data_IF_534017441666
#
_entry.id   IF_534017441666
#
_cell.length_a   1.000
_cell.length_b   1.000
_cell.length_c   1.000
_cell.angle_alpha   90.00
_cell.angle_beta   90.00
_cell.angle_gamma   90.00
#
_symmetry.space_group_name_H-M   'P 1'
#
loop_
_entity.id
_entity.type
_entity.pdbx_description
1 polymer ?
#
# COMPACT_ATOMS: atom_id res chain seq x y z
N UNK A 1 13.60 15.41 3.80
CA UNK A 1 13.13 14.25 3.51
C UNK A 1 11.74 14.41 2.94
N UNK A 2 11.87 13.96 1.54
CA UNK A 2 10.73 13.74 0.79
C UNK A 2 10.64 12.16 0.74
N UNK A 3 9.62 11.67 1.04
CA UNK A 3 8.94 10.26 0.54
C UNK A 3 7.88 9.76 0.63
N UNK A 4 7.61 9.11 -0.88
CA UNK A 4 6.64 8.63 -0.86
C UNK A 4 6.51 7.15 -0.18
N UNK A 5 5.67 6.94 0.76
CA UNK A 5 5.38 5.68 1.47
C UNK A 5 4.55 4.48 0.61
N UNK A 6 3.67 4.92 -0.20
CA UNK A 6 3.15 4.04 -0.93
C UNK A 6 2.94 4.11 -2.35
N UNK A 7 4.05 3.09 -3.37
CA UNK A 7 4.66 2.82 -4.74
C UNK A 7 4.38 1.63 -5.27
N UNK A 8 3.84 1.52 -6.22
CA UNK A 8 3.29 -0.02 -7.09
C UNK A 8 4.30 0.22 -8.51
N UNK A 9 5.41 -0.26 -8.69
CA UNK A 9 6.29 -0.41 -10.02
C UNK A 9 5.27 -1.09 -11.15
N UNK A 10 4.49 -2.06 -10.35
CA UNK A 10 3.79 -2.80 -11.82
C UNK A 10 4.16 -3.39 -12.41
N UNK A 11 5.43 -4.47 -12.23
CA UNK A 11 5.98 -4.81 -13.30
C UNK A 11 5.83 -6.20 -14.25
N UNK A 12 4.66 -6.73 -13.69
CA UNK A 12 4.51 -8.31 -13.96
C UNK A 12 4.25 -9.03 -15.03
N UNK A 13 3.57 -7.94 -16.00
CA UNK A 13 3.27 -8.35 -17.17
C UNK A 13 3.98 -7.51 -18.17
N UNK A 14 5.12 -7.22 -18.30
CA UNK A 14 5.86 -6.35 -19.59
C UNK A 14 7.01 -6.93 -19.28
N UNK A 15 7.70 -7.47 -20.85
CA UNK A 15 8.94 -8.05 -21.45
C UNK A 15 9.70 -6.98 -20.82
N UNK A 16 11.26 -7.69 -21.05
CA UNK A 16 12.27 -6.75 -20.47
C UNK A 16 12.49 -5.26 -21.05
N UNK A 17 12.40 -5.04 -22.52
CA UNK A 17 12.41 -4.07 -22.90
C UNK A 17 11.54 -2.95 -22.19
N UNK A 18 10.23 -3.47 -22.17
CA UNK A 18 9.37 -2.48 -21.74
C UNK A 18 9.23 -2.23 -19.96
N UNK A 19 9.82 -3.06 -19.24
CA UNK A 19 10.71 -2.48 -17.78
C UNK A 19 11.17 -1.91 -17.80
N UNK A 20 12.79 -1.78 -18.33
CA UNK A 20 13.41 -1.05 -18.31
C UNK A 20 13.05 0.53 -19.29
N UNK A 21 12.10 0.65 -20.04
CA UNK A 21 11.35 1.88 -20.48
C UNK A 21 10.48 2.38 -19.36
N UNK A 22 9.60 1.82 -18.70
CA UNK A 22 8.91 2.00 -17.51
C UNK A 22 9.48 2.54 -16.59
N UNK A 23 10.80 1.56 -16.04
CA UNK A 23 11.87 2.14 -14.87
C UNK A 23 12.36 3.78 -15.21
N UNK A 24 12.81 3.79 -16.39
CA UNK A 24 13.27 5.21 -16.81
C UNK A 24 11.98 6.30 -16.67
N UNK A 25 11.09 6.08 -16.47
CA UNK A 25 9.90 6.81 -16.40
C UNK A 25 9.87 7.19 -14.85
N UNK A 26 9.59 6.15 -14.34
CA UNK A 26 9.48 6.00 -13.13
C UNK A 26 10.89 7.49 -11.92
N UNK A 27 12.12 7.07 -12.54
CA UNK A 27 13.22 7.62 -11.90
C UNK A 27 13.00 9.06 -12.38
N UNK A 28 12.55 9.43 -13.78
CA UNK A 28 12.65 10.52 -14.43
C UNK A 28 11.35 11.19 -13.25
N UNK A 29 10.80 10.78 -12.82
CA UNK A 29 9.38 11.54 -11.72
C UNK A 29 9.86 11.80 -10.47
N UNK A 30 10.32 10.45 -9.91
CA UNK A 30 11.65 10.51 -8.68
C UNK A 30 12.32 11.91 -8.50
N UNK A 31 13.14 11.97 -9.82
CA UNK A 31 14.25 12.71 -9.92
C UNK A 31 12.75 14.90 -9.96
N UNK A 32 12.12 14.65 -11.08
CA UNK A 32 11.37 15.96 -11.04
C UNK A 32 10.75 16.50 -9.60
N UNK A 33 10.39 15.62 -9.04
CA UNK A 33 9.50 15.63 -7.86
C UNK A 33 10.60 15.79 -6.73
N UNK A 34 11.96 14.96 -6.68
CA UNK A 34 12.95 15.25 -5.59
C UNK A 34 12.66 14.13 -4.91
N UNK A 35 12.14 13.05 -4.63
CA UNK A 35 11.69 12.06 -4.01
C UNK A 35 13.30 11.98 -3.26
N UNK A 36 13.19 11.58 -1.74
CA UNK A 36 14.77 11.37 -1.08
C UNK A 36 14.82 9.75 -0.98
N UNK A 37 13.17 9.40 -0.56
CA UNK A 37 13.31 7.80 -0.56
C UNK A 37 11.27 7.27 -0.57
N UNK A 38 11.46 5.89 -1.15
CA UNK A 38 10.49 5.38 -2.13
C UNK A 38 10.11 4.22 -1.11
N UNK A 39 9.44 3.80 -0.63
CA UNK A 39 8.88 2.25 -0.31
C UNK A 39 8.23 1.79 -1.31
N UNK A 40 8.36 0.68 -1.46
CA UNK A 40 7.76 -0.04 -3.26
C UNK A 40 6.82 -1.05 -2.17
N UNK A 41 5.98 -1.03 -2.30
CA UNK A 41 4.84 -1.75 -1.90
C UNK A 41 4.13 -2.48 -2.98
N UNK A 42 4.84 -3.02 -3.59
CA UNK A 42 3.88 -4.16 -4.87
C UNK A 42 3.36 -5.23 -4.04
N UNK A 43 1.91 -5.14 -4.63
CA UNK A 43 1.13 -6.36 -3.53
C UNK A 43 1.88 -7.72 -4.01
N UNK A 44 1.30 -8.59 -3.27
CA UNK A 44 1.97 -9.99 -2.41
C UNK A 44 1.42 -10.47 -4.14
N UNK A 45 0.80 -10.74 -4.27
CA UNK A 45 0.07 -11.15 -5.58
C UNK A 45 0.98 -11.21 -6.62
N UNK A 46 1.42 -9.83 -6.38
CA UNK A 46 2.39 -9.49 -7.91
C UNK A 46 3.74 -10.11 -7.84
N UNK A 47 4.47 -10.69 -7.16
CA UNK A 47 5.57 -11.05 -7.05
C UNK A 47 6.74 -9.81 -6.23
N UNK A 48 5.85 -9.04 -5.25
CA UNK A 48 7.21 -8.18 -4.72
C UNK A 48 8.17 -8.24 -4.97
N UNK A 49 8.92 -9.17 -4.43
CA UNK A 49 10.44 -9.33 -4.86
C UNK A 49 10.84 -9.32 -5.78
N UNK A 50 10.14 -9.68 -7.14
CA UNK A 50 10.75 -9.50 -8.65
C UNK A 50 10.68 -8.31 -8.99
N UNK A 51 9.39 -7.51 -8.34
CA UNK A 51 9.13 -5.97 -9.09
C UNK A 51 10.29 -4.82 -8.58
N UNK A 52 10.69 -5.28 -6.82
CA UNK A 52 11.56 -4.52 -6.41
C UNK A 52 12.89 -4.87 -7.01
N UNK A 53 13.40 -5.90 -7.29
CA UNK A 53 14.66 -6.22 -7.81
C UNK A 53 14.76 -5.76 -9.48
N UNK A 54 13.58 -6.06 -9.96
CA UNK A 54 13.57 -5.08 -11.58
C UNK A 54 13.69 -3.74 -11.37
N UNK A 55 13.16 -2.77 -10.63
CA UNK A 55 13.33 -1.47 -10.48
C UNK A 55 14.49 -1.31 -9.66
N UNK A 56 15.25 -1.86 -8.92
CA UNK A 56 16.65 -1.63 -8.59
C UNK A 56 17.83 -1.86 -9.60
N UNK A 57 17.48 -3.06 -10.30
CA UNK A 57 18.49 -3.29 -11.27
C UNK A 57 18.55 -2.25 -12.91
N UNK A 58 17.37 -1.28 -12.90
CA UNK A 58 17.14 -0.73 -13.83
C UNK A 58 17.18 1.06 -13.21
N UNK A 59 17.65 1.23 -11.72
CA UNK A 59 17.79 2.34 -11.57
C UNK A 59 19.21 3.11 -11.85
N UNK A 60 19.37 4.41 -12.24
CA UNK A 60 20.05 5.15 -12.62
C UNK A 60 21.29 5.34 -12.16
N UNK A 61 22.55 5.33 -12.49
CA UNK A 61 23.63 5.32 -11.49
C UNK A 61 23.82 6.49 -10.53
N UNK A 62 23.44 7.50 -10.88
CA UNK A 62 23.05 9.24 -10.85
C UNK A 62 21.94 9.39 -9.90
N UNK A 63 21.06 8.17 -9.67
CA UNK A 63 19.61 8.23 -9.15
C UNK A 63 20.35 8.75 -7.64
N UNK A 64 19.42 9.86 -7.07
CA UNK A 64 19.79 9.46 -5.28
C UNK A 64 18.68 9.16 -4.40
N UNK A 65 17.13 8.84 -5.29
CA UNK A 65 16.66 8.10 -4.62
C UNK A 65 16.38 6.73 -4.03
N UNK A 66 16.56 6.68 -2.53
CA UNK A 66 16.44 5.15 -1.87
C UNK A 66 15.36 4.63 -2.62
N UNK A 67 15.44 3.22 -2.60
CA UNK A 67 14.55 2.51 -2.38
C UNK A 67 14.07 1.70 -1.52
N UNK A 68 13.05 1.52 -0.29
CA UNK A 68 13.20 0.85 0.61
C UNK A 68 12.08 -0.60 0.35
N UNK A 69 12.67 -1.76 0.21
CA UNK A 69 11.63 -3.11 -0.05
C UNK A 69 10.76 -2.85 0.99
N UNK A 70 9.75 -3.38 0.66
CA UNK A 70 8.21 -3.61 0.83
C UNK A 70 7.51 -4.65 0.20
N UNK A 71 6.28 -4.34 0.79
CA UNK A 71 5.05 -5.43 0.18
C UNK A 71 3.86 -4.90 1.01
N UNK A 72 2.48 -4.25 0.01
CA UNK A 72 1.33 -4.31 0.34
C UNK A 72 0.49 -5.97 0.52
N UNK A 73 0.66 -6.73 1.73
CA UNK A 73 0.33 -7.68 2.40
C UNK A 73 -1.40 -7.45 2.48
N UNK A 74 -2.01 -8.47 1.88
CA UNK A 74 -3.36 -8.68 2.01
C UNK A 74 -4.25 -9.77 3.13
N UNK A 75 -4.27 -8.93 4.47
CA UNK A 75 -5.38 -9.99 5.33
C UNK A 75 -6.05 -10.91 5.25
N UNK A 76 -6.41 -11.77 6.20
CA UNK A 76 -7.67 -13.02 6.18
C UNK A 76 -9.10 -11.78 5.86
N UNK A 77 -8.90 -10.47 6.73
CA UNK A 77 -10.15 -10.10 6.67
C UNK A 77 -10.31 -9.23 5.51
N UNK A 78 -9.24 -9.45 4.52
CA UNK A 78 -9.23 -7.95 3.33
C UNK A 78 -8.40 -6.92 3.51
N UNK A 79 -8.27 -6.47 4.47
CA UNK A 79 -7.27 -5.44 4.90
C UNK A 79 -5.95 -5.27 4.61
N UNK A 80 -5.74 -4.34 3.88
CA UNK A 80 -4.02 -3.88 3.45
C UNK A 80 -3.27 -3.59 4.12
N UNK A 81 -1.74 -4.03 4.48
CA UNK A 81 -1.18 -3.55 5.17
C UNK A 81 0.18 -3.56 4.24
N UNK A 82 0.90 -2.25 4.30
CA UNK A 82 2.01 -2.04 3.65
C UNK A 82 2.89 -2.46 5.18
N UNK A 83 4.11 -3.62 4.85
CA UNK A 83 4.82 -3.98 5.40
C UNK A 83 6.55 -3.39 4.76
N UNK A 84 7.31 -3.47 5.55
CA UNK A 84 8.61 -2.58 5.10
C UNK A 84 9.45 -3.15 5.78
N UNK A 85 10.84 -3.10 5.17
CA UNK A 85 12.26 -3.49 6.15
C UNK A 85 13.62 -2.42 5.44
N UNK A 86 14.54 -2.36 6.28
CA UNK A 86 15.73 -1.54 6.06
C UNK A 86 16.67 -2.08 4.58
N UNK A 87 16.53 -3.69 4.09
CA UNK A 87 16.57 -4.70 3.53
C UNK A 87 15.92 -5.32 2.61
N UNK A 88 16.00 -6.34 2.78
CA UNK A 88 15.05 -7.44 1.14
C UNK A 88 14.68 -8.05 2.16
N UNK A 89 15.08 -8.51 3.41
CA UNK A 89 14.82 -9.12 4.69
C UNK A 89 13.03 -9.31 4.77
N UNK A 90 12.12 -8.09 4.29
CA UNK A 90 11.05 -8.31 4.31
C UNK A 90 10.51 -9.86 3.28
N UNK A 91 11.00 -9.83 2.24
CA UNK A 91 10.38 -10.78 1.50
C UNK A 91 11.10 -12.38 1.43
N UNK A 92 12.01 -12.61 3.32
CA UNK A 92 11.86 -13.56 3.51
C UNK A 92 10.38 -13.70 4.62
N UNK A 93 9.79 -13.56 4.38
CA UNK A 93 9.04 -13.61 5.82
C UNK A 93 7.36 -13.94 5.42
N UNK A 94 7.66 -15.66 4.74
CA UNK A 94 6.75 -16.32 4.23
C UNK A 94 5.37 -16.19 4.16
N UNK A 95 4.55 -15.94 5.69
CA UNK A 95 3.19 -15.96 5.81
C UNK A 95 3.22 -14.02 5.85
N UNK A 96 3.71 -13.27 5.73
CA UNK A 96 3.77 -12.19 5.27
C UNK A 96 3.61 -12.06 3.87
N UNK A 97 4.41 -12.94 3.25
CA UNK A 97 4.34 -12.73 1.59
C UNK A 97 3.10 -13.73 1.15
N UNK A 98 2.40 -14.21 1.84
CA UNK A 98 1.46 -14.96 1.29
C UNK A 98 0.33 -14.79 1.63
N UNK A 99 -0.79 -13.99 0.44
CA UNK A 99 -2.61 -13.36 0.55
C UNK A 99 -2.93 -14.22 1.35
N UNK A 100 -3.69 -13.67 1.74
CA UNK A 100 -4.89 -13.99 3.62
C UNK A 100 -4.54 -15.09 4.35
N UNK A 101 -3.16 -15.36 4.61
CA UNK A 101 -2.67 -16.14 5.44
C UNK A 101 -2.21 -15.80 7.17
N UNK A 102 -2.36 -14.49 7.20
CA UNK A 102 -2.36 -13.80 8.59
C UNK A 102 -3.89 -12.94 8.84
N UNK A 103 -4.29 -12.94 10.06
CA UNK A 103 -4.78 -11.75 10.88
C UNK A 103 -4.49 -10.68 10.99
N UNK A 104 -5.25 -9.56 10.47
CA UNK A 104 -4.67 -8.13 11.14
C UNK A 104 -3.49 -8.01 12.33
N UNK A 105 -4.62 -8.66 13.32
CA UNK A 105 -4.35 -8.59 14.64
C UNK A 105 -2.88 -9.79 14.52
N UNK A 106 -2.93 -10.68 13.47
CA UNK A 106 -1.49 -11.61 13.89
C UNK A 106 -0.38 -10.98 13.38
N UNK A 107 -0.52 -10.48 12.12
CA UNK A 107 1.02 -9.55 11.05
C UNK A 107 0.92 -8.59 11.74
N UNK A 108 0.08 -7.52 12.52
CA UNK A 108 0.46 -6.95 13.35
C UNK A 108 1.58 -7.13 14.77
N UNK A 109 1.26 -8.60 15.20
CA UNK A 109 1.95 -8.88 16.33
C UNK A 109 3.02 -9.43 15.65
N UNK A 110 3.47 -10.28 14.56
CA UNK A 110 4.13 -10.36 13.79
C UNK A 110 5.57 -8.81 13.37
N UNK A 111 5.01 -8.07 13.11
CA UNK A 111 5.91 -6.87 12.70
C UNK A 111 5.94 -6.10 14.35
N UNK A 112 5.37 -6.24 15.17
CA UNK A 112 5.58 -5.99 16.44
C UNK A 112 6.81 -6.58 16.76
N UNK A 113 7.34 -7.75 16.91
CA UNK A 113 7.57 -8.70 17.51
C UNK A 113 9.58 -8.57 16.60
N UNK A 114 9.28 -8.23 15.83
CA UNK A 114 10.33 -7.93 15.24
C UNK A 114 11.29 -6.43 14.42
N UNK A 115 11.94 -5.83 15.18
CA UNK A 115 12.57 -4.73 15.11
C UNK A 115 13.16 -3.86 13.30
N UNK A 116 13.25 -5.21 12.78
CA UNK A 116 13.44 -5.33 11.61
C UNK A 116 12.35 -4.99 10.60
N UNK A 117 11.33 -4.67 11.41
CA UNK A 117 10.10 -4.85 10.64
C UNK A 117 9.23 -3.59 10.58
N UNK A 118 8.44 -2.96 9.91
CA UNK A 118 7.64 -2.08 10.16
C UNK A 118 6.66 -1.97 9.37
N UNK A 119 5.33 -1.26 9.68
CA UNK A 119 4.16 -1.53 9.11
C UNK A 119 3.33 0.24 8.91
N UNK A 120 2.61 0.32 7.86
CA UNK A 120 1.72 1.12 7.69
C UNK A 120 0.54 0.73 7.45
N UNK A 121 -0.63 1.02 7.84
CA UNK A 121 -1.89 0.69 7.48
C UNK A 121 -2.35 1.72 6.43
N UNK A 122 -2.24 1.71 5.11
CA UNK A 122 -2.63 2.31 4.06
C UNK A 122 -4.01 2.72 4.17
N UNK A 123 -4.67 3.56 2.93
CA UNK A 123 -5.90 3.94 3.00
C UNK A 123 -6.52 3.42 4.07
N UNK A 124 -6.55 4.08 5.11
CA UNK A 124 -7.83 3.03 6.37
C UNK A 124 -9.40 3.31 6.01
N UNK A 125 -9.92 4.49 5.15
CA UNK A 125 -10.48 4.74 4.86
C UNK A 125 -11.01 4.49 3.60
N UNK A 126 -11.06 3.83 2.88
CA UNK A 126 -11.10 3.07 1.52
C UNK A 126 -13.02 2.40 2.03
N UNK A 127 -13.79 2.85 1.00
CA UNK A 127 -15.45 2.66 1.11
C UNK A 127 -15.34 0.83 1.02
N UNK A 128 -14.22 0.27 0.43
CA UNK A 128 -14.42 -1.23 -0.19
C UNK A 128 -13.88 -2.06 1.51
N UNK A 129 -13.77 -3.16 1.10
CA UNK A 129 -12.99 -4.47 2.05
C UNK A 129 -11.35 -4.07 2.32
N UNK A 130 -10.90 -3.54 1.65
CA UNK A 130 -9.63 -2.86 1.92
C UNK A 130 -9.21 -2.00 3.06
N UNK A 131 -10.33 -1.09 3.07
CA UNK A 131 -10.25 -0.05 4.25
C UNK A 131 -10.70 -0.80 5.24
N UNK A 132 -9.70 -0.15 6.55
CA UNK A 132 -9.73 -0.62 7.82
C UNK A 132 -10.67 -0.82 8.50
N UNK A 133 -11.94 0.77 8.37
CA UNK A 133 -13.23 1.16 9.14
C UNK A 133 -14.16 0.95 8.42
N UNK A 134 -13.89 0.34 7.36
CA UNK A 134 -15.20 -0.17 6.43
C UNK A 134 -15.54 -1.99 7.20
N UNK A 135 -13.87 -2.31 7.16
CA UNK A 135 -14.16 -3.52 7.20
C UNK A 135 -14.25 -4.18 8.97
N UNK A 136 -13.53 -3.72 9.91
CA UNK A 136 -13.64 -4.33 11.48
C UNK A 136 -14.96 -2.89 11.58
N UNK A 137 -15.08 -2.09 11.24
CA UNK A 137 -15.89 -1.13 12.23
C UNK A 137 -15.23 -0.11 12.98
N UNK A 138 -16.05 1.03 13.18
CA UNK A 138 -15.01 2.21 13.39
C UNK A 138 -14.62 2.50 15.21
N UNK A 139 -14.69 1.48 16.12
CA UNK A 139 -14.76 1.04 17.30
C UNK A 139 -13.04 0.39 17.45
N UNK A 140 -13.31 -1.01 16.77
CA UNK A 140 -12.01 -1.76 16.54
C UNK A 140 -10.92 -0.94 15.47
N UNK A 141 -11.38 -0.16 14.18
CA UNK A 141 -10.44 0.54 13.55
C UNK A 141 -9.29 1.48 14.90
N UNK A 142 -10.42 2.23 15.47
CA UNK A 142 -9.82 2.84 16.92
C UNK A 142 -8.84 2.28 17.72
N UNK A 143 -8.96 1.48 18.06
CA UNK A 143 -7.97 0.52 18.55
C UNK A 143 -7.05 0.22 17.92
N UNK A 144 -7.07 -0.52 16.66
CA UNK A 144 -5.75 -0.73 16.31
C UNK A 144 -4.78 0.56 15.65
N UNK A 145 -5.58 1.43 15.40
CA UNK A 145 -4.57 2.64 15.24
C UNK A 145 -4.07 3.50 16.36
N UNK A 146 -4.86 2.94 17.60
CA UNK A 146 -3.59 3.48 18.94
C UNK A 146 -2.01 2.72 18.87
N UNK A 147 -2.44 1.32 18.37
CA UNK A 147 -1.50 0.25 18.71
C UNK A 147 -0.61 0.29 17.51
N UNK A 148 -0.95 0.88 16.26
CA UNK A 148 -0.05 1.53 15.20
C UNK A 148 0.31 3.05 15.44
N UNK A 149 2.05 2.79 14.86
CA UNK A 149 2.64 3.80 15.00
C UNK A 149 2.58 4.76 14.02
N UNK A 150 2.47 4.09 12.66
CA UNK A 150 2.16 5.09 11.14
C UNK A 150 1.04 4.51 10.44
N UNK A 151 0.07 5.57 9.80
CA UNK A 151 -0.72 4.90 9.38
C UNK A 151 -0.94 5.87 8.18
N UNK A 152 -1.63 5.66 6.99
CA UNK A 152 -1.68 6.42 5.84
C UNK A 152 -3.15 7.07 5.69
N UNK A 153 -2.95 8.92 6.12
CA UNK A 153 -3.90 9.78 5.85
C UNK A 153 -4.25 10.12 4.40
N UNK A 154 -3.33 10.01 3.89
CA UNK A 154 -3.43 10.92 2.29
C UNK A 154 -2.92 9.68 1.54
N UNK A 155 -3.94 9.27 0.19
CA UNK A 155 -3.46 8.62 -0.55
C UNK A 155 -4.00 9.17 -1.49
N UNK A 156 -2.98 9.72 -3.07
CA UNK A 156 -3.09 10.31 -3.78
C UNK A 156 -4.48 9.85 -4.80
N UNK A 157 -4.28 8.52 -5.27
CA UNK A 157 -5.45 7.72 -6.02
C UNK A 157 -6.46 8.37 -5.12
N UNK A 158 -6.95 7.91 -4.25
CA UNK A 158 -8.04 8.07 -3.55
C UNK A 158 -8.48 9.54 -3.28
N UNK A 159 -7.81 10.30 -3.30
CA UNK A 159 -7.82 11.92 -2.97
C UNK A 159 -8.59 12.31 -4.06
N UNK A 160 -7.79 12.08 -5.28
CA UNK A 160 -7.66 12.39 -6.69
C UNK A 160 -9.20 12.33 -7.44
N UNK A 161 -9.56 10.61 -6.83
CA UNK A 161 -11.38 10.32 -7.18
C UNK A 161 -12.16 10.79 -6.29
N UNK A 162 -11.90 11.66 -5.04
CA UNK A 162 -12.98 11.98 -4.05
C UNK A 162 -13.14 13.57 -5.17
N UNK A 163 -12.06 14.23 -5.03
CA UNK A 163 -11.81 15.80 -5.50
C UNK A 163 -12.81 15.62 -7.79
N UNK A 164 -12.60 14.21 -8.18
CA UNK A 164 -13.32 14.22 -8.87
C UNK A 164 -14.68 14.62 -9.04
N UNK A 165 -14.83 13.69 -8.23
CA UNK A 165 -16.19 13.23 -7.82
C UNK A 165 -17.48 14.46 -7.39
N UNK A 166 -16.82 15.36 -6.52
CA UNK A 166 -17.31 16.46 -5.66
C UNK A 166 -16.99 17.31 -7.20
N UNK A 167 -16.17 17.49 -7.91
CA UNK A 167 -15.96 18.65 -9.09
C UNK A 167 -17.17 18.91 -9.96
N UNK A 168 -17.29 17.15 -10.89
CA UNK A 168 -18.77 17.12 -11.32
C UNK A 168 -19.84 16.66 -10.78
N UNK A 169 -20.25 17.03 -9.19
CA UNK A 169 -21.64 16.91 -8.23
C UNK A 169 -21.70 15.33 -8.68
N UNK A 170 -21.49 14.44 -9.23
CA UNK A 170 -21.66 12.61 -9.13
C UNK A 170 -21.62 12.24 -7.49
N UNK A 171 -20.80 13.07 -6.47
CA UNK A 171 -21.39 12.20 -5.25
C UNK A 171 -22.99 12.46 -5.12
N UNK A 172 -23.48 13.33 -5.37
CA UNK A 172 -24.82 13.80 -5.32
C UNK A 172 -26.08 12.22 -5.77
N UNK A 173 -25.06 11.13 -7.29
CA UNK A 173 -25.85 10.50 -7.53
C UNK A 173 -25.47 9.33 -5.98
N UNK A 174 -24.49 9.38 -5.30
CA UNK A 174 -23.54 7.98 -4.34
C UNK A 174 -24.13 8.27 -3.07
N UNK A 175 -25.18 8.46 -2.61
CA UNK A 175 -25.49 9.09 -0.78
C UNK A 175 -24.77 8.42 0.01
N UNK A 176 -24.87 7.13 -0.30
CA UNK A 176 -24.09 6.03 0.79
C UNK A 176 -22.69 6.34 0.68
N UNK A 177 -21.93 6.77 -0.53
CA UNK A 177 -20.70 6.80 -0.49
C UNK A 177 -20.54 8.61 -0.23
N UNK A 178 -20.94 9.27 -0.55
CA UNK A 178 -21.34 10.80 0.66
C UNK A 178 -21.56 10.45 1.78
N UNK A 179 -22.17 9.61 2.61
CA UNK A 179 -22.16 9.58 3.69
C UNK A 179 -20.86 9.27 4.15
N UNK A 180 -20.45 7.92 3.74
CA UNK A 180 -19.08 7.47 4.01
C UNK A 180 -18.13 8.66 3.90
N UNK A 181 -17.64 9.65 2.55
CA UNK A 181 -17.00 10.09 2.54
C UNK A 181 -17.08 11.57 3.59
N UNK A 182 -17.89 11.75 3.82
CA UNK A 182 -18.18 12.86 5.49
C UNK A 182 -17.67 12.53 6.21
N UNK A 183 -17.84 10.87 7.01
CA UNK A 183 -16.95 10.64 7.94
C UNK A 183 -15.87 10.29 7.80
N UNK A 184 -14.69 10.20 6.30
CA UNK A 184 -13.53 9.79 6.08
C UNK A 184 -12.85 11.20 6.21
N UNK A 185 -13.59 12.34 5.89
CA UNK A 185 -13.15 13.19 5.45
C UNK A 185 -12.71 14.30 7.19
N UNK A 186 -14.24 13.92 8.00
CA UNK A 186 -13.95 14.16 9.46
C UNK A 186 -13.49 13.20 9.87
N UNK A 187 -12.19 12.49 9.65
CA UNK A 187 -11.94 11.54 10.28
C UNK A 187 -11.30 12.57 12.01
N UNK A 188 -11.79 12.01 13.13
CA UNK A 188 -11.36 12.94 13.83
C UNK A 188 -9.76 12.51 14.01
N UNK A 189 -8.96 13.42 14.65
CA UNK A 189 -7.69 12.84 15.05
C UNK A 189 -8.51 12.13 16.34
N UNK A 190 -7.59 11.01 16.09
CA UNK A 190 -7.56 9.95 17.27
C UNK A 190 -6.71 10.74 18.66
N UNK A 191 -7.70 10.67 19.47
CA UNK A 191 -7.13 11.43 21.24
C UNK A 191 -6.55 10.48 21.43
N UNK A 192 -5.21 10.90 21.93
CA UNK A 192 -4.36 10.44 22.69
C UNK A 192 -3.23 9.24 22.35
N UNK A 193 -3.35 9.56 20.47
CA UNK A 193 -3.06 8.42 19.98
C UNK A 193 -1.12 9.08 19.57
N UNK A 194 -0.28 8.39 19.64
CA UNK A 194 1.43 8.67 19.39
C UNK A 194 1.28 8.34 17.98
N UNK A 195 0.12 7.65 17.06
CA UNK A 195 0.78 8.08 15.68
C UNK A 195 0.96 8.75 15.07
N UNK A 196 2.14 8.82 14.42
CA UNK A 196 2.47 9.47 12.80
C UNK A 196 1.70 9.17 11.45
N UNK A 197 1.56 10.11 11.01
CA UNK A 197 0.71 10.33 9.38
C UNK A 197 1.52 10.18 8.53
N UNK A 198 1.39 9.03 7.33
CA UNK A 198 1.86 8.76 6.16
C UNK A 198 1.18 9.53 5.29
N UNK A 199 1.61 9.45 4.23
CA UNK A 199 1.18 9.24 3.05
C UNK A 199 1.47 9.12 1.86
N UNK A 200 1.27 8.87 0.37
CA UNK A 200 2.02 8.42 -0.62
C UNK A 200 1.12 8.45 -1.99
N UNK A 201 1.48 8.41 -2.85
CA UNK A 201 1.32 8.67 -4.53
C UNK A 201 0.08 7.55 -4.61
N UNK A 202 0.53 5.99 -3.98
CA UNK A 202 -0.38 4.87 -4.91
C UNK A 202 -0.85 4.34 -5.94
N UNK A 203 0.96 5.53 -6.58
CA UNK A 203 1.24 5.00 -8.09
C UNK A 203 1.03 3.42 -8.48
N UNK A 204 0.64 3.44 -10.01
CA UNK A 204 0.25 2.25 -10.21
C UNK A 204 1.48 2.30 -11.82
N UNK A 205 0.76 3.59 -12.09
CA UNK A 205 1.80 4.32 -13.12
C UNK A 205 2.75 5.69 -13.48
N UNK A 206 3.74 5.60 -13.91
CA UNK A 206 4.87 6.74 -13.69
C UNK A 206 4.21 8.24 -14.06
N UNK A 207 3.17 8.14 -14.86
CA UNK A 207 2.48 9.99 -14.55
C UNK A 207 2.07 10.13 -13.25
N UNK A 208 1.40 9.19 -12.17
CA UNK A 208 0.61 9.50 -11.38
C UNK A 208 1.80 9.75 -9.99
N UNK A 209 3.12 9.12 -10.11
CA UNK A 209 4.29 9.17 -9.08
C UNK A 209 4.13 10.93 -8.84
N UNK A 210 4.29 11.32 -7.49
CA UNK A 210 4.65 12.91 -7.67
C UNK A 210 4.53 13.05 -6.18
N UNK A 211 3.20 12.66 -5.82
CA UNK A 211 2.31 13.26 -4.45
C UNK A 211 3.32 12.12 -3.11
N UNK A 212 3.94 13.43 -2.11
CA UNK A 212 4.45 12.55 -1.26
C UNK A 212 4.20 12.74 0.08
N UNK A 213 4.72 12.38 1.24
CA UNK A 213 5.82 13.17 2.77
C UNK A 213 6.67 13.86 2.64
N UNK A 214 6.56 14.96 3.11
CA UNK A 214 7.74 16.06 3.80
C UNK A 214 7.79 16.37 5.19
N UNK A 215 8.83 15.51 5.53
CA UNK A 215 9.63 15.53 6.97
C UNK A 215 10.32 16.53 7.02
N UNK A 216 10.31 17.17 8.00
CA UNK A 216 11.13 18.37 8.43
C UNK A 216 12.54 17.97 9.03
N UNK A 217 13.54 17.40 8.49
CA UNK A 217 15.04 16.75 8.79
C UNK A 217 15.87 16.99 7.91
N UNK A 218 17.25 16.90 8.19
CA UNK A 218 18.36 16.68 7.20
C UNK A 218 17.95 15.47 5.96
N UNK A 219 18.72 15.42 4.68
CA UNK A 219 18.27 14.21 3.93
C UNK A 219 19.10 12.88 4.77
N UNK A 220 18.46 11.85 4.39
CA UNK A 220 19.43 10.81 5.17
C UNK A 220 20.05 10.20 4.24
N UNK A 221 21.03 9.92 5.03
CA UNK A 221 22.47 8.61 4.02
C UNK A 221 22.18 8.01 3.92
N UNK A 222 21.11 6.57 4.91
CA UNK A 222 20.87 5.35 4.11
C UNK A 222 19.32 5.28 4.66
N UNK A 223 18.62 3.96 3.93
CA UNK A 223 17.62 3.38 3.95
C UNK A 223 17.07 3.21 5.57
N UNK A 224 17.65 2.68 6.40
CA UNK A 224 17.77 3.07 7.85
C UNK A 224 17.51 4.04 8.81
N UNK A 225 18.47 5.15 8.14
CA UNK A 225 18.22 6.68 8.37
C UNK A 225 16.83 7.03 8.10
N UNK A 226 16.10 6.97 6.86
CA UNK A 226 15.02 7.14 6.37
C UNK A 226 13.95 6.49 7.11
N UNK A 227 14.05 5.13 7.62
CA UNK A 227 12.91 4.40 8.36
C UNK A 227 12.88 5.32 9.53
N UNK A 228 14.13 5.33 10.37
CA UNK A 228 14.14 5.70 11.61
C UNK A 228 13.33 7.29 11.44
N UNK A 229 13.68 8.63 10.43
CA UNK A 229 13.29 9.55 10.57
C UNK A 229 12.02 9.46 9.91
N UNK A 230 11.26 8.45 9.50
CA UNK A 230 9.83 7.91 9.15
C UNK A 230 9.00 8.01 10.55
N UNK A 231 10.06 6.97 11.37
CA UNK A 231 9.27 6.53 13.02
C UNK A 231 9.06 7.73 14.10
N UNK A 232 9.92 8.56 13.65
CA UNK A 232 10.28 9.52 14.92
C UNK A 232 9.94 10.94 14.87
N UNK A 233 10.06 11.45 13.86
CA UNK A 233 9.84 13.08 13.45
C UNK A 233 8.29 13.11 13.53
N UNK A 234 7.93 14.29 14.18
CA UNK A 234 6.35 14.36 14.24
C UNK A 234 6.00 15.80 12.97
N UNK A 235 7.10 16.28 12.26
CA UNK A 235 7.05 17.63 12.01
C UNK A 235 7.12 16.95 10.29
N UNK A 236 5.61 16.86 9.75
CA UNK A 236 5.77 16.48 8.47
C UNK A 236 4.55 16.79 8.09
N UNK A 237 4.55 16.97 6.50
CA UNK A 237 3.60 17.81 5.78
C UNK A 237 3.13 16.84 4.51
N UNK A 238 2.14 16.87 4.29
CA UNK A 238 1.81 16.01 2.72
C UNK A 238 1.78 16.72 2.08
N UNK A 239 2.59 17.02 0.70
CA UNK A 239 2.75 17.34 -0.79
C UNK A 239 2.11 16.44 -1.81
N UNK A 240 1.14 17.42 -2.33
CA UNK A 240 0.61 16.94 -3.45
C UNK A 240 0.53 17.22 -4.41
N UNK A 241 0.59 16.18 -5.84
CA UNK A 241 1.10 16.62 -6.94
C UNK A 241 0.20 16.16 -7.84
N UNK A 242 -1.12 17.30 -8.21
CA UNK A 242 -1.90 17.19 -9.05
C UNK A 242 -1.12 16.14 -10.91
N UNK A 243 -1.69 14.76 -11.25
CA UNK A 243 -1.27 14.17 -12.47
C UNK A 243 -1.52 15.41 -13.64
N UNK A 244 -0.52 14.71 -14.20
CA UNK A 244 -0.64 15.39 -15.70
C UNK A 244 -1.48 15.12 -16.53
N UNK A 245 -2.14 13.72 -16.64
CA UNK A 245 -2.81 13.37 -17.35
C UNK A 245 -4.40 13.68 -16.84
N UNK A 246 -5.43 13.58 -18.29
CA UNK A 246 -6.51 14.18 -17.78
C UNK A 246 -7.42 13.21 -16.86
N UNK A 247 -7.78 13.81 -16.06
CA UNK A 247 -8.45 13.30 -14.47
C UNK A 247 -9.09 12.33 -14.87
N UNK A 248 -10.04 12.37 -16.28
CA UNK A 248 -10.97 11.06 -16.09
C UNK A 248 -10.19 9.89 -17.34
N UNK A 249 -9.20 10.01 -17.94
CA UNK A 249 -8.46 9.31 -18.29
C UNK A 249 -7.40 8.34 -17.49
N UNK A 250 -6.84 8.98 -16.69
CA UNK A 250 -6.42 8.36 -15.26
C UNK A 250 -7.04 7.82 -14.22
N UNK A 251 -8.45 8.37 -13.88
CA UNK A 251 -9.53 7.70 -13.14
C UNK A 251 -9.70 6.43 -14.28
N UNK A 252 -10.03 6.52 -15.31
CA UNK A 252 -10.19 4.97 -15.82
C UNK A 252 -9.07 4.28 -15.77
N UNK A 253 -7.97 4.48 -16.56
CA UNK A 253 -7.01 3.91 -16.35
C UNK A 253 -6.55 3.23 -15.03
N UNK A 254 -6.45 4.13 -13.16
CA UNK A 254 -6.72 3.63 -12.09
C UNK A 254 -8.00 2.77 -11.85
N UNK A 255 -8.79 2.84 -12.54
CA UNK A 255 -10.28 1.94 -12.09
C UNK A 255 -10.54 0.86 -12.96
N UNK A 256 -9.65 0.26 -13.96
CA UNK A 256 -9.47 -0.87 -14.69
C UNK A 256 -8.28 -1.18 -13.88
N UNK A 257 -7.15 -1.06 -13.84
CA UNK A 257 -6.20 -1.38 -12.95
C UNK A 257 -6.82 -2.27 -11.65
N UNK A 258 -7.47 -1.20 -10.43
CA UNK A 258 -7.62 -1.77 -9.31
C UNK A 258 -9.06 -2.98 -10.20
N UNK A 259 -10.02 -2.66 -11.00
CA UNK A 259 -10.80 -3.90 -11.05
C UNK A 259 -9.92 -5.32 -11.16
N UNK A 260 -9.39 -4.95 -12.25
CA UNK A 260 -8.30 -6.48 -12.93
C UNK A 260 -7.91 -6.86 -11.51
N UNK A 261 -7.30 -6.21 -10.43
CA UNK A 261 -6.83 -6.12 -8.92
C UNK A 261 -7.46 -7.35 -8.43
N UNK A 262 -9.06 -6.47 -7.79
CA UNK A 262 -9.68 -7.17 -7.28
C UNK A 262 -10.51 -8.17 -8.15
N UNK A 263 -10.89 -8.76 -9.23
CA UNK A 263 -11.00 -9.72 -9.97
C UNK A 263 -9.79 -10.66 -9.47
N UNK A 264 -8.75 -10.40 -9.85
CA UNK A 264 -7.18 -11.61 -9.50
C UNK A 264 -7.47 -11.88 -7.99
N UNK A 265 -7.73 -10.91 -7.08
CA UNK A 265 -7.82 -11.40 -5.96
C UNK A 265 -8.66 -12.34 -5.58
N UNK A 266 -10.14 -12.07 -5.83
CA UNK A 266 -11.08 -13.14 -5.50
C UNK A 266 -10.69 -14.11 -6.46
N UNK A 267 -10.63 -14.36 -7.93
CA UNK A 267 -9.80 -15.44 -8.46
C UNK A 267 -8.99 -16.41 -7.59
N UNK A 268 -7.82 -15.89 -6.56
CA UNK A 268 -7.07 -16.68 -6.37
C UNK A 268 -7.28 -16.99 -4.76
N UNK A 269 -8.34 -16.52 -4.46
CA UNK A 269 -9.12 -16.58 -3.34
C UNK A 269 -9.81 -17.95 -3.38
N UNK A 270 -10.53 -17.82 -4.32
CA UNK A 270 -11.51 -18.70 -4.92
C UNK A 270 -10.80 -19.88 -5.07
N UNK A 271 -9.71 -20.22 -5.49
CA UNK A 271 -8.93 -21.25 -5.77
C UNK A 271 -7.88 -22.01 -4.49
N UNK A 272 -7.49 -20.85 -3.34
CA UNK A 272 -7.11 -21.29 -1.88
C UNK A 272 -8.18 -21.93 -0.92
N UNK A 273 -9.61 -21.35 -1.10
CA UNK A 273 -10.52 -21.91 -0.31
C UNK A 273 -11.03 -23.51 -1.31
N UNK A 274 -11.20 -23.40 -2.79
CA UNK A 274 -11.50 -24.93 -3.19
C UNK A 274 -9.77 -25.92 -2.57
N UNK A 275 -9.08 -25.47 -2.32
CA UNK A 275 -7.60 -26.13 -2.10
C UNK A 275 -7.83 -26.87 -0.68
N UNK A 276 -8.10 -25.85 -0.07
CA UNK A 276 -8.19 -26.16 1.33
C UNK A 276 -9.25 -27.16 1.77
N UNK A 277 -10.59 -26.76 1.18
CA UNK A 277 -11.40 -27.41 0.70
C UNK A 277 -11.31 -29.40 0.73
N UNK A 278 -10.33 -29.28 -0.64
CA UNK A 278 -10.12 -30.27 -1.16
C UNK A 278 -9.32 -31.26 0.08
N UNK A 279 -8.24 -30.72 0.83
CA UNK A 279 -7.07 -30.87 1.54
C UNK A 279 -8.08 -31.62 2.82
N UNK A 280 -9.36 -30.73 3.41
CA UNK A 280 -10.10 -31.36 4.97
C UNK A 280 -10.34 -32.45 3.66
N UNK A 281 -11.16 -32.49 2.96
CA UNK A 281 -11.94 -33.31 2.60
C UNK A 281 -11.01 -35.23 2.73
N UNK A 282 -9.98 -34.84 1.97
CA UNK A 282 -8.96 -35.38 1.65
C UNK A 282 -8.63 -36.72 3.14
N UNK A 283 -8.07 -35.38 3.98
CA UNK A 283 -7.92 -35.97 5.68
C UNK A 283 -9.09 -36.63 6.14
N UNK A 284 -10.04 -35.99 6.67
CA UNK A 284 -11.31 -36.82 6.73
C UNK A 284 -11.24 -38.02 6.04
N UNK A 285 -11.54 -38.52 4.74
CA UNK A 285 -11.79 -39.85 4.27
C UNK A 285 -10.41 -40.88 4.56
N UNK A 286 -9.30 -40.11 4.89
CA UNK A 286 -8.42 -41.09 5.23
C UNK A 286 -8.45 -41.38 7.06
N UNK A 287 -8.99 -40.71 7.70
CA UNK A 287 -9.50 -41.15 9.58
C UNK A 287 -10.45 -41.99 9.42
N UNK A 288 -11.67 -41.69 8.50
CA UNK A 288 -12.52 -42.58 8.68
C UNK A 288 -12.82 -43.88 8.21
N UNK A 289 -11.58 -44.27 7.54
CA UNK A 289 -11.14 -46.05 7.13
C UNK A 289 -9.88 -46.83 8.46
N UNK A 290 -9.82 -46.02 9.24
CA UNK A 290 -9.47 -46.39 10.59
C UNK A 290 -10.04 -47.31 12.02
N UNK A 291 -11.27 -46.85 11.44
CA UNK A 291 -12.43 -47.52 12.39
C UNK A 291 -13.06 -48.77 11.49
#
# INVERSE_FOLDING_TARGET
>A
MRIDCHFHPNFNFFSKFLVKSKAKKIFKQFTKHKIDAVIVTEHVFKKPYQSFLKLKQNQPKNSKTMLIPGVEAVTKEGIDVIVFSATEYIYEKKEIMTTWCLSLKDLLRQVAKDKNLHAIIPHPFLPNQQGLFKTIGYKEAKKILKEIKLFEKHNDCFTSLIDFLYSTKLDKLLPKFQQHLKKVSNAPEIPGSNYLITGGSDAHHAWAIGSHLKINCTKPESISHAIEKLNTIKERQMHFVKTQMPIVLDLVINGTTALSEICLQKFKKSHIDLKTSYHEKCQNLHQGRRE
#
